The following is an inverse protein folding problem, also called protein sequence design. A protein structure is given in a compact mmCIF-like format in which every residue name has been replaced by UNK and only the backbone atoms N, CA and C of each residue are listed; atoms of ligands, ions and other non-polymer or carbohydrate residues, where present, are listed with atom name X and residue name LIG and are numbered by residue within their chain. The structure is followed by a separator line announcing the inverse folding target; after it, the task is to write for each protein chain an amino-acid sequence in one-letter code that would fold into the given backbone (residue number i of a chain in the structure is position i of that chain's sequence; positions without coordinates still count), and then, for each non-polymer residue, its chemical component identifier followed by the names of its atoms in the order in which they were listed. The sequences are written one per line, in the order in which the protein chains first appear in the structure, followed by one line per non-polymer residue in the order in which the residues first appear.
data_IF_835776104892
#
_entry.id   IF_835776104892
#
_cell.length_a   1.000
_cell.length_b   1.000
_cell.length_c   1.000
_cell.angle_alpha   90.00
_cell.angle_beta   90.00
_cell.angle_gamma   90.00
#
_symmetry.space_group_name_H-M   'P 1'
#
loop_
_entity.id
_entity.type
_entity.pdbx_description
1 polymer ?
#
# COMPACT_ATOMS: atom_id res chain seq x y z
N UNK A 1 67.70 -33.38 -19.50
CA UNK A 1 66.80 -32.95 -18.30
C UNK A 1 66.01 -31.92 -18.38
N UNK A 2 64.97 -32.19 -18.69
CA UNK A 2 63.53 -31.77 -18.65
C UNK A 2 62.84 -30.80 -17.37
N UNK A 3 62.85 -29.36 -17.33
CA UNK A 3 62.45 -28.31 -16.66
C UNK A 3 60.91 -28.25 -16.71
N UNK A 4 59.88 -29.13 -16.05
CA UNK A 4 58.45 -28.82 -16.44
C UNK A 4 58.07 -27.80 -15.87
N UNK A 5 57.84 -26.73 -15.91
CA UNK A 5 56.98 -25.52 -15.29
C UNK A 5 55.86 -25.67 -14.75
N UNK A 6 55.66 -25.86 -13.78
CA UNK A 6 54.26 -25.88 -13.41
C UNK A 6 53.69 -24.41 -13.41
N UNK A 7 52.69 -24.53 -13.84
CA UNK A 7 51.79 -23.43 -13.79
C UNK A 7 50.32 -23.40 -12.79
N UNK A 8 50.46 -22.75 -11.64
CA UNK A 8 50.09 -22.58 -10.67
C UNK A 8 48.96 -21.64 -10.88
N UNK A 9 47.31 -22.55 -11.27
CA UNK A 9 46.40 -21.38 -11.62
C UNK A 9 45.63 -21.49 -10.03
N UNK A 10 45.80 -20.07 -9.58
CA UNK A 10 45.15 -19.46 -8.92
C UNK A 10 43.73 -19.08 -9.00
N UNK A 11 42.56 -19.90 -8.30
CA UNK A 11 41.17 -20.02 -8.74
C UNK A 11 40.83 -19.20 -7.62
N UNK A 12 40.50 -17.78 -7.89
CA UNK A 12 39.89 -16.79 -7.04
C UNK A 12 38.55 -17.07 -6.92
N UNK A 13 38.21 -17.47 -5.50
CA UNK A 13 36.97 -17.98 -5.57
C UNK A 13 35.66 -16.66 -4.97
N UNK A 14 35.78 -15.73 -6.18
CA UNK A 14 34.44 -14.57 -5.88
C UNK A 14 33.05 -15.43 -4.65
N UNK A 15 33.10 -15.33 -3.71
CA UNK A 15 32.21 -15.29 -2.98
C UNK A 15 30.88 -13.96 -3.07
N UNK A 16 30.45 -14.67 -4.02
CA UNK A 16 28.90 -14.09 -4.02
C UNK A 16 28.70 -13.99 -2.56
N UNK A 17 28.01 -12.87 -2.25
CA UNK A 17 27.71 -12.24 -0.92
C UNK A 17 26.20 -12.85 -1.34
N UNK A 18 25.39 -13.59 -1.53
CA UNK A 18 23.97 -13.70 -1.61
C UNK A 18 23.44 -12.43 -0.68
N UNK A 19 22.60 -11.53 -1.41
CA UNK A 19 22.15 -10.46 -1.29
C UNK A 19 21.09 -10.63 -0.90
N UNK A 20 20.62 -10.22 0.73
CA UNK A 20 19.44 -10.73 1.52
C UNK A 20 18.26 -9.94 0.85
N UNK A 21 17.78 -10.08 -0.05
CA UNK A 21 16.35 -9.17 -0.30
C UNK A 21 15.36 -9.59 0.30
N UNK A 22 14.51 -8.92 -0.37
CA UNK A 22 12.65 -9.22 0.48
C UNK A 22 12.67 -10.94 0.94
N UNK A 23 11.85 -10.49 2.86
CA UNK A 23 12.26 -11.97 2.78
C UNK A 23 11.14 -11.94 4.49
N UNK A 24 11.13 -13.20 5.16
CA UNK A 24 9.82 -13.40 5.66
C UNK A 24 10.52 -13.43 7.13
N UNK A 25 11.83 -13.28 7.23
CA UNK A 25 12.47 -13.93 8.58
C UNK A 25 12.05 -12.95 9.81
N UNK A 26 12.54 -13.45 10.54
CA UNK A 26 11.98 -13.28 12.16
C UNK A 26 12.04 -14.00 13.09
N UNK A 27 11.93 -13.28 14.77
CA UNK A 27 11.57 -13.59 15.46
C UNK A 27 10.89 -15.14 15.91
N UNK A 28 11.67 -16.06 15.83
CA UNK A 28 10.24 -17.25 16.71
C UNK A 28 9.01 -17.37 16.98
N UNK A 29 9.17 -16.32 17.45
CA UNK A 29 7.39 -15.36 17.94
C UNK A 29 7.12 -14.95 17.00
N UNK A 30 7.41 -14.92 15.90
CA UNK A 30 6.19 -14.47 14.63
C UNK A 30 5.42 -15.86 14.05
N UNK A 31 5.47 -16.98 14.99
CA UNK A 31 4.29 -17.81 14.92
C UNK A 31 2.99 -17.89 15.84
N UNK A 32 1.87 -17.53 15.33
CA UNK A 32 0.84 -17.43 16.16
C UNK A 32 -0.51 -16.78 16.54
N UNK A 33 0.40 -15.46 16.11
CA UNK A 33 -0.74 -14.57 16.25
C UNK A 33 -1.15 -14.18 14.89
N UNK A 34 -3.13 -14.68 14.74
CA UNK A 34 -3.30 -14.37 13.94
C UNK A 34 -3.89 -13.21 13.83
N UNK A 35 -3.73 -12.18 13.23
CA UNK A 35 -4.32 -10.93 12.82
C UNK A 35 -3.43 -9.89 13.48
N UNK A 36 -2.69 -10.03 14.47
CA UNK A 36 -1.47 -8.65 14.87
C UNK A 36 -0.83 -7.97 13.58
N UNK A 37 -0.51 -8.93 12.54
CA UNK A 37 -0.05 -8.47 11.19
C UNK A 37 -1.18 -6.59 10.59
N UNK A 38 -2.55 -7.52 11.23
CA UNK A 38 -3.61 -6.84 10.33
C UNK A 38 -3.94 -5.35 11.24
N UNK A 39 -3.51 -5.86 12.43
CA UNK A 39 -3.76 -4.32 13.86
C UNK A 39 -3.05 -3.68 13.12
N UNK A 40 -1.46 -3.99 13.07
CA UNK A 40 -0.17 -3.44 12.73
C UNK A 40 -0.14 -2.55 11.30
N UNK A 41 -1.29 -2.56 10.63
CA UNK A 41 -1.65 -2.21 9.40
C UNK A 41 -2.49 -1.24 9.84
N UNK A 42 -3.93 -1.22 10.66
CA UNK A 42 -4.33 -0.54 11.02
C UNK A 42 -4.19 0.31 11.76
N UNK A 43 -3.29 0.30 12.39
CA UNK A 43 -2.33 1.26 13.36
C UNK A 43 -1.73 2.21 12.48
N UNK A 44 -1.04 1.88 11.45
CA UNK A 44 -0.08 2.42 11.13
C UNK A 44 -0.64 3.42 10.13
N UNK A 45 -2.47 3.43 9.50
CA UNK A 45 -2.99 3.88 9.23
C UNK A 45 -3.48 5.43 9.27
N UNK A 46 -3.41 5.57 11.15
CA UNK A 46 -3.62 6.12 12.08
C UNK A 46 -2.76 7.53 12.30
N UNK A 47 -1.19 7.21 11.56
CA UNK A 47 -0.20 8.17 12.02
C UNK A 47 0.07 9.23 11.36
N UNK A 48 0.12 10.63 11.45
CA UNK A 48 -0.03 11.48 10.70
C UNK A 48 0.86 11.51 9.36
N UNK A 49 0.40 11.96 8.63
CA UNK A 49 0.70 11.70 7.16
C UNK A 49 2.01 12.65 7.04
N UNK A 50 2.17 13.72 8.09
CA UNK A 50 3.93 14.15 7.85
C UNK A 50 5.06 13.61 8.72
N UNK A 51 4.84 12.64 9.57
CA UNK A 51 5.57 11.89 10.08
C UNK A 51 6.40 11.18 9.42
N UNK A 52 7.84 11.93 9.63
CA UNK A 52 9.03 10.67 9.23
C UNK A 52 9.85 9.77 10.29
N UNK A 53 10.15 9.09 9.33
CA UNK A 53 10.52 7.73 10.01
C UNK A 53 12.52 7.58 10.07
N UNK A 54 13.26 7.24 11.37
CA UNK A 54 14.30 7.45 11.69
C UNK A 54 14.76 6.23 11.94
N UNK A 55 15.95 6.18 11.84
CA UNK A 55 16.59 4.23 11.75
C UNK A 55 16.47 4.31 13.63
N UNK A 56 15.73 2.97 13.81
CA UNK A 56 15.61 2.29 14.99
C UNK A 56 14.47 3.13 15.37
N UNK A 57 13.36 3.79 15.34
CA UNK A 57 12.11 4.30 15.32
C UNK A 57 11.20 2.97 14.94
N UNK A 58 10.48 2.83 16.29
CA UNK A 58 9.57 2.22 15.86
C UNK A 58 8.15 3.19 15.81
N UNK A 59 8.54 2.54 13.91
CA UNK A 59 6.74 3.09 13.48
C UNK A 59 5.26 3.10 14.18
N UNK A 60 5.28 1.82 14.27
CA UNK A 60 3.86 1.17 15.27
C UNK A 60 4.48 -0.31 15.81
N UNK A 61 3.47 -0.30 16.88
CA UNK A 61 3.71 -1.35 17.83
C UNK A 61 2.46 -2.35 18.14
N UNK A 62 2.32 -3.57 17.77
CA UNK A 62 0.83 -4.14 18.34
C UNK A 62 1.60 -5.07 19.26
N UNK A 63 0.93 -4.97 20.72
CA UNK A 63 0.82 -5.47 21.79
C UNK A 63 0.45 -7.23 21.82
N UNK A 64 1.23 -8.35 21.77
CA UNK A 64 1.02 -9.60 21.83
C UNK A 64 0.93 -10.34 23.39
N UNK A 65 -0.28 -10.25 23.90
CA UNK A 65 0.16 -10.92 25.52
C UNK A 65 0.11 -12.20 25.71
N UNK A 66 0.32 -13.26 26.68
CA UNK A 66 0.06 -13.00 27.94
C UNK A 66 1.63 -13.48 28.52
N UNK A 67 2.60 -12.52 28.49
CA UNK A 67 3.53 -13.20 29.15
C UNK A 67 4.49 -12.26 29.68
N UNK A 68 4.77 -11.96 31.05
CA UNK A 68 5.31 -10.23 32.06
C UNK A 68 6.49 -9.54 31.04
N UNK A 69 6.57 -9.83 30.12
CA UNK A 69 7.51 -9.05 29.39
C UNK A 69 7.20 -7.89 28.59
N UNK A 70 5.57 -7.61 28.30
CA UNK A 70 4.40 -7.20 27.06
C UNK A 70 5.62 -7.07 25.50
N UNK A 71 6.22 -8.34 24.91
CA UNK A 71 6.00 -8.00 23.63
C UNK A 71 5.50 -7.40 22.58
N UNK A 72 5.85 -6.99 21.67
CA UNK A 72 4.82 -6.60 20.20
C UNK A 72 5.67 -6.72 19.06
N UNK A 73 4.81 -7.30 18.37
CA UNK A 73 5.27 -7.04 16.69
C UNK A 73 5.19 -5.35 16.80
N UNK A 74 6.12 -5.14 15.83
CA UNK A 74 6.81 -3.69 15.53
C UNK A 74 6.99 -3.58 14.38
N UNK A 75 6.81 -2.27 13.71
CA UNK A 75 7.01 -2.09 12.37
C UNK A 75 8.08 -0.88 12.63
N UNK A 76 9.99 -1.11 12.03
CA UNK A 76 10.53 -0.31 12.48
C UNK A 76 11.52 -0.25 11.01
N UNK A 77 12.28 1.31 10.88
CA UNK A 77 13.20 1.17 10.28
C UNK A 77 14.75 0.06 10.64
N UNK A 78 15.39 -0.15 9.91
CA UNK A 78 16.84 -0.06 10.52
C UNK A 78 18.29 -0.16 9.66
N UNK A 79 19.09 -0.18 10.09
CA UNK A 79 20.46 -0.11 8.79
C UNK A 79 20.08 0.89 7.71
N UNK A 80 19.57 2.55 7.96
CA UNK A 80 19.23 3.18 7.24
C UNK A 80 20.07 4.16 7.21
N UNK A 81 20.79 4.21 8.29
CA UNK A 81 21.92 5.61 8.76
C UNK A 81 21.00 7.03 8.94
N UNK A 82 21.39 7.99 8.70
CA UNK A 82 20.73 9.23 8.71
C UNK A 82 19.64 9.63 7.82
N UNK A 83 18.93 8.53 7.44
CA UNK A 83 18.14 8.82 6.06
C UNK A 83 16.67 9.14 6.98
N UNK A 84 15.70 9.26 6.41
CA UNK A 84 14.53 9.29 6.78
C UNK A 84 13.29 9.29 5.87
N UNK A 85 12.43 8.64 6.05
CA UNK A 85 10.98 7.93 5.67
C UNK A 85 9.64 8.55 5.74
N UNK A 86 9.10 8.90 4.64
CA UNK A 86 7.85 9.64 4.95
C UNK A 86 6.85 8.27 5.01
N UNK A 87 5.53 8.37 5.88
CA UNK A 87 4.78 7.88 6.36
C UNK A 87 4.37 7.00 4.70
N UNK A 88 3.95 7.96 3.65
CA UNK A 88 3.63 7.00 2.27
C UNK A 88 5.18 5.98 2.04
N UNK A 89 5.86 6.49 1.84
CA UNK A 89 7.42 5.82 1.26
C UNK A 89 7.07 4.68 2.42
N UNK A 90 6.84 4.66 3.76
CA UNK A 90 6.94 3.21 4.84
C UNK A 90 5.51 2.27 4.42
N UNK A 91 4.56 3.06 3.79
CA UNK A 91 3.32 2.33 3.01
C UNK A 91 3.61 1.76 2.18
N UNK A 92 4.55 1.92 1.31
CA UNK A 92 4.87 1.47 0.24
C UNK A 92 6.09 -0.14 0.63
N UNK A 93 6.96 0.21 0.85
CA UNK A 93 7.57 -0.86 1.65
C UNK A 93 6.72 -1.80 2.65
N UNK A 94 6.20 -1.49 3.62
CA UNK A 94 5.13 -2.62 4.07
C UNK A 94 4.64 -3.24 3.04
N UNK A 95 3.60 -2.68 2.03
CA UNK A 95 2.88 -3.47 1.06
C UNK A 95 3.89 -4.40 0.39
N UNK A 96 5.09 -4.18 0.00
CA UNK A 96 6.23 -5.08 -0.64
C UNK A 96 6.58 -6.28 0.03
N UNK A 97 6.12 -6.23 1.72
CA UNK A 97 6.47 -7.39 2.70
C UNK A 97 4.80 -8.30 2.83
N UNK A 98 3.77 -7.27 2.45
CA UNK A 98 2.27 -8.23 2.32
C UNK A 98 2.14 -9.29 1.33
N UNK A 99 2.71 -8.41 0.29
CA UNK A 99 2.49 -9.12 -1.58
C UNK A 99 3.92 -10.12 -1.05
N UNK A 100 5.11 -9.91 -0.42
CA UNK A 100 6.12 -11.20 -0.34
C UNK A 100 4.99 -12.60 0.56
N UNK A 101 3.95 -12.29 0.52
CA UNK A 101 2.85 -13.37 1.34
C UNK A 101 3.78 -13.65 2.81
N UNK A 102 4.09 -12.70 3.48
CA UNK A 102 4.71 -12.57 4.95
C UNK A 102 3.80 -12.97 5.61
N UNK A 103 3.55 -13.82 6.54
CA UNK A 103 2.39 -14.20 7.26
C UNK A 103 1.72 -13.33 8.47
N UNK A 104 3.73 -12.76 8.95
CA UNK A 104 3.66 -11.71 10.54
C UNK A 104 5.22 -11.12 10.06
N UNK A 105 6.06 -11.62 10.02
CA UNK A 105 7.23 -11.19 10.43
C UNK A 105 7.52 -10.92 8.82
N UNK A 106 8.53 -9.84 8.46
CA UNK A 106 9.59 -9.52 7.61
C UNK A 106 10.27 -8.57 7.27
N UNK A 107 11.20 -8.61 6.14
CA UNK A 107 11.83 -7.60 5.77
C UNK A 107 11.99 -6.49 4.28
N UNK A 108 12.01 -5.84 4.31
CA UNK A 108 12.17 -5.52 2.84
C UNK A 108 13.11 -4.32 2.50
N UNK A 109 14.42 -4.69 1.79
CA UNK A 109 15.26 -3.65 1.06
C UNK A 109 14.96 -2.31 1.31
N UNK A 110 15.48 -1.31 2.14
CA UNK A 110 15.02 0.11 1.74
C UNK A 110 15.75 0.56 0.51
N UNK A 111 16.81 0.04 -0.31
CA UNK A 111 18.44 0.24 -0.83
C UNK A 111 18.40 0.04 -2.40
N UNK A 112 18.42 0.61 -3.68
CA UNK A 112 19.12 -0.40 -4.66
C UNK A 112 20.36 -1.45 -4.06
N UNK A 113 20.14 -2.39 -5.27
CA UNK A 113 20.96 -3.66 -5.06
C UNK A 113 20.63 -4.98 -3.82
N UNK A 114 19.10 -4.74 -3.71
CA UNK A 114 18.17 -5.98 -3.02
C UNK A 114 18.63 -6.51 -1.95
N UNK A 115 19.48 -5.79 -0.93
CA UNK A 115 20.22 -6.36 0.16
C UNK A 115 20.17 -5.70 1.69
N UNK A 116 18.94 -6.21 2.59
CA UNK A 116 18.86 -5.67 3.85
C UNK A 116 19.77 -5.42 4.43
N UNK A 117 20.95 -5.74 4.49
CA UNK A 117 21.86 -5.18 5.13
C UNK A 117 22.43 -3.42 4.84
N UNK A 118 22.00 -2.58 3.93
CA UNK A 118 22.36 -1.71 3.19
C UNK A 118 21.10 -0.80 4.08
N UNK A 119 20.12 -1.09 4.22
CA UNK A 119 19.20 -0.67 4.93
C UNK A 119 17.53 -1.29 4.61
N UNK A 120 16.59 -1.21 5.29
CA UNK A 120 15.75 -1.90 5.23
C UNK A 120 13.79 -1.59 6.31
N UNK A 121 13.02 -1.67 5.98
CA UNK A 121 11.84 -1.46 6.86
C UNK A 121 11.72 -2.76 7.78
N UNK A 122 11.32 -2.87 8.87
CA UNK A 122 11.37 -4.68 9.21
C UNK A 122 9.97 -4.46 10.40
N UNK A 123 9.37 -6.02 9.94
CA UNK A 123 8.25 -6.36 11.16
C UNK A 123 8.80 -7.13 12.01
N UNK A 124 9.03 -6.66 13.11
CA UNK A 124 9.45 -8.24 14.04
C UNK A 124 9.08 -8.06 15.30
N UNK A 125 9.06 -8.80 16.25
CA UNK A 125 8.79 -9.26 17.69
C UNK A 125 9.90 -8.04 18.43
N UNK A 126 9.02 -7.48 19.20
CA UNK A 126 9.99 -6.49 20.14
C UNK A 126 10.02 -7.26 21.69
N UNK A 127 10.26 -6.88 22.64
CA UNK A 127 10.87 -7.27 23.87
C UNK A 127 10.16 -5.95 24.66
N UNK A 128 10.62 -5.23 23.99
CA UNK A 128 10.45 -3.73 25.14
C UNK A 128 10.92 -2.77 24.30
N UNK A 129 9.34 -2.40 23.55
CA UNK A 129 8.74 -1.53 22.14
C UNK A 129 9.13 -0.07 22.74
N UNK A 130 9.86 1.05 22.71
CA UNK A 130 9.85 2.45 22.99
C UNK A 130 8.54 2.97 22.63
N UNK A 131 7.93 3.47 22.90
CA UNK A 131 6.43 3.64 22.70
C UNK A 131 6.64 4.97 22.02
N UNK A 132 6.29 5.13 20.95
CA UNK A 132 5.70 6.58 20.22
C UNK A 132 4.07 6.65 20.71
N UNK A 133 4.12 7.59 21.38
CA UNK A 133 2.25 7.91 21.83
C UNK A 133 1.40 7.30 20.98
N UNK A 134 0.72 6.45 21.29
CA UNK A 134 -0.20 6.26 20.56
C UNK A 134 -1.54 7.80 20.33
N UNK A 135 -1.67 7.63 18.97
CA UNK A 135 -2.49 8.50 18.20
C UNK A 135 -3.71 8.73 19.42
N UNK A 136 -4.20 9.88 19.57
CA UNK A 136 -5.69 10.04 19.98
C UNK A 136 -6.66 9.80 19.27
N UNK A 137 -7.71 9.23 19.50
CA UNK A 137 -9.19 9.57 19.14
C UNK A 137 -9.78 10.62 18.34
N UNK A 138 -10.38 10.68 17.16
CA UNK A 138 -10.63 11.96 16.12
C UNK A 138 -11.48 13.04 16.51
N UNK A 139 -11.11 14.01 17.21
CA UNK A 139 -12.16 15.34 16.89
C UNK A 139 -10.95 16.52 16.09
N UNK A 140 -10.97 17.27 15.03
CA UNK A 140 -10.37 18.04 14.54
C UNK A 140 -9.88 17.51 12.42
N UNK A 141 -10.45 17.22 12.09
CA UNK A 141 -10.50 17.32 10.62
C UNK A 141 -10.32 18.76 10.30
N UNK A 142 -9.62 19.29 9.76
CA UNK A 142 -9.54 20.77 8.77
C UNK A 142 -8.35 20.67 7.81
N UNK A 143 -8.42 21.11 6.67
CA UNK A 143 -8.07 20.53 5.18
C UNK A 143 -6.56 21.75 5.29
N UNK A 144 -5.60 21.35 4.23
CA UNK A 144 -4.91 21.81 4.18
C UNK A 144 -3.33 21.06 3.82
N UNK A 145 -2.54 20.62 2.66
CA UNK A 145 -2.98 21.49 0.99
C UNK A 145 -2.16 20.44 -0.01
N UNK A 146 -3.01 19.91 -1.02
CA UNK A 146 -2.38 20.10 -1.95
C UNK A 146 -2.12 21.18 -2.75
N UNK A 147 -0.91 20.74 -3.61
CA UNK A 147 0.14 21.69 -4.34
C UNK A 147 1.82 21.71 -4.08
N UNK A 148 2.23 21.44 -4.50
CA UNK A 148 2.93 21.56 -6.04
C UNK A 148 3.58 20.46 -7.26
N UNK A 149 3.43 20.68 -8.57
CA UNK A 149 4.26 19.48 -9.46
C UNK A 149 3.80 18.25 -9.53
N UNK A 150 2.16 18.27 -10.43
CA UNK A 150 2.44 17.92 -11.96
C UNK A 150 1.34 18.40 -12.53
N UNK A 151 1.50 19.67 -12.69
CA UNK A 151 0.39 19.86 -14.04
C UNK A 151 0.57 19.53 -15.99
N UNK A 152 0.64 17.52 -15.90
CA UNK A 152 0.50 17.30 -16.75
C UNK A 152 -0.82 16.69 -16.77
N UNK A 153 -1.45 16.86 -18.21
CA UNK A 153 -3.48 16.71 -17.97
C UNK A 153 -3.32 15.01 -17.91
N UNK A 154 -3.34 14.72 -16.51
CA UNK A 154 -3.31 13.34 -16.35
C UNK A 154 -4.73 12.84 -16.88
N UNK A 155 -4.37 11.59 -17.87
CA UNK A 155 -5.49 11.37 -18.67
C UNK A 155 -6.19 10.07 -17.87
N UNK A 156 -7.05 9.43 -18.58
CA UNK A 156 -7.41 8.12 -17.96
C UNK A 156 -6.10 7.46 -17.47
N UNK A 157 -6.07 6.76 -16.08
CA UNK A 157 -5.11 6.54 -15.05
C UNK A 157 -6.06 4.90 -14.16
N UNK A 158 -4.75 4.55 -13.71
CA UNK A 158 -4.94 3.24 -12.88
C UNK A 158 -4.68 3.98 -11.41
N UNK A 159 -4.00 4.89 -10.89
CA UNK A 159 -4.23 5.89 -9.40
C UNK A 159 -5.40 5.54 -8.89
N UNK A 160 -5.24 5.56 -7.38
CA UNK A 160 -6.24 4.95 -6.68
C UNK A 160 -5.61 5.04 -4.94
N UNK A 161 -6.25 4.81 -4.03
CA UNK A 161 -6.01 4.61 -2.47
C UNK A 161 -5.21 3.53 -2.41
N UNK A 162 -4.11 3.06 -1.89
CA UNK A 162 -3.09 2.13 -1.36
C UNK A 162 -4.55 1.24 -1.20
N UNK A 163 -5.75 1.55 -0.42
CA UNK A 163 -6.66 0.47 -0.15
C UNK A 163 -7.34 -0.66 -1.39
N UNK A 164 -7.20 0.59 -2.55
CA UNK A 164 -7.06 -0.23 -3.74
C UNK A 164 -6.74 -1.81 -4.20
N UNK A 165 -5.14 -1.81 -4.06
CA UNK A 165 -4.37 -2.94 -3.81
C UNK A 165 -4.29 -4.00 -2.58
N UNK A 166 -5.42 -3.87 -1.21
CA UNK A 166 -5.13 -4.79 -0.34
C UNK A 166 -6.59 -5.39 -0.77
N UNK A 167 -6.62 -6.87 -1.08
CA UNK A 167 -7.86 -7.59 -1.24
C UNK A 167 -8.45 -7.94 0.50
N UNK A 168 -9.26 -8.80 0.14
CA UNK A 168 -10.22 -8.78 1.44
C UNK A 168 -9.93 -9.73 2.59
N UNK A 169 -9.99 -9.31 3.45
CA UNK A 169 -9.17 -9.80 4.74
C UNK A 169 -10.09 -11.21 4.90
N UNK A 170 -9.56 -12.62 4.77
CA UNK A 170 -10.43 -13.66 5.14
C UNK A 170 -11.39 -14.16 4.60
N UNK A 171 -10.56 -14.50 3.33
CA UNK A 171 -11.48 -15.33 2.08
C UNK A 171 -12.82 -14.60 1.51
N UNK A 172 -12.39 -12.71 1.61
CA UNK A 172 -13.76 -12.32 0.89
C UNK A 172 -13.24 -12.17 -0.85
N UNK A 173 -13.85 -12.50 -1.57
CA UNK A 173 -13.26 -11.44 -3.17
C UNK A 173 -12.90 -10.52 -2.78
N UNK A 174 -11.43 -10.54 -4.01
CA UNK A 174 -10.93 -8.72 -4.18
C UNK A 174 -11.68 -8.26 -4.84
N UNK A 175 -12.75 -7.48 -4.37
CA UNK A 175 -13.43 -6.69 -5.32
C UNK A 175 -12.97 -5.85 -6.24
N UNK A 176 -12.94 -5.84 -7.45
CA UNK A 176 -12.33 -5.34 -8.63
C UNK A 176 -13.30 -4.91 -9.60
N UNK A 177 -12.34 -3.89 -10.14
CA UNK A 177 -13.03 -2.75 -11.55
C UNK A 177 -14.07 -3.46 -12.15
N UNK A 178 -14.30 -5.30 -12.33
CA UNK A 178 -15.35 -5.94 -12.96
C UNK A 178 -16.37 -5.95 -12.43
N UNK A 179 -15.86 -6.36 -10.42
CA UNK A 179 -16.86 -6.42 -9.83
C UNK A 179 -17.88 -5.34 -9.52
N UNK A 180 -17.22 -3.97 -9.73
CA UNK A 180 -17.96 -2.45 -9.32
C UNK A 180 -18.25 -1.71 -11.05
N UNK A 181 -17.81 -2.36 -12.10
CA UNK A 181 -18.77 -2.56 -12.78
C UNK A 181 -20.04 -3.27 -13.50
N UNK A 182 -19.75 -4.75 -12.66
CA UNK A 182 -21.14 -5.17 -13.00
C UNK A 182 -22.20 -4.87 -11.79
N UNK A 183 -21.69 -4.45 -10.59
CA UNK A 183 -22.61 -3.69 -9.79
C UNK A 183 -23.23 -2.31 -10.26
N UNK A 184 -22.82 -1.44 -10.91
CA UNK A 184 -23.15 -0.13 -11.93
C UNK A 184 -24.12 -0.74 -12.92
N UNK A 185 -23.75 -1.94 -13.39
CA UNK A 185 -24.50 -2.58 -14.36
C UNK A 185 -26.00 -3.44 -14.27
N UNK A 186 -26.08 -4.01 -13.03
CA UNK A 186 -26.59 -4.57 -12.41
C UNK A 186 -28.08 -3.96 -11.96
N UNK A 187 -27.30 -2.41 -11.10
CA UNK A 187 -28.13 -1.55 -11.01
C UNK A 187 -29.51 -0.92 -11.41
N UNK A 188 -30.24 -0.35 -10.90
CA UNK A 188 -31.61 0.99 -11.03
C UNK A 188 -30.86 1.73 -12.35
N UNK A 189 -31.70 1.77 -13.34
CA UNK A 189 -31.31 3.24 -13.86
C UNK A 189 -31.31 4.73 -13.08
N UNK A 190 -30.43 5.86 -13.23
CA UNK A 190 -30.15 6.67 -12.54
C UNK A 190 -29.43 7.86 -13.51
N UNK A 191 -29.40 8.89 -12.95
CA UNK A 191 -28.48 10.26 -13.23
C UNK A 191 -27.82 10.29 -12.52
N UNK A 192 -26.58 10.40 -12.41
CA UNK A 192 -25.19 10.71 -11.79
C UNK A 192 -24.44 11.45 -11.40
N UNK A 193 -24.85 12.95 -10.08
CA UNK A 193 -24.17 13.95 -10.53
C UNK A 193 -22.59 14.00 -9.46
N UNK A 194 -22.17 14.95 -9.66
CA UNK A 194 -21.11 15.06 -8.73
C UNK A 194 -21.02 14.76 -7.20
N UNK A 195 -20.18 13.87 -7.09
CA UNK A 195 -20.24 13.35 -5.39
C UNK A 195 -21.10 12.01 -5.43
N UNK A 196 -21.74 12.12 -6.42
CA UNK A 196 -22.92 10.52 -6.39
C UNK A 196 -21.95 9.25 -6.10
N UNK A 197 -22.15 8.41 -5.52
CA UNK A 197 -21.71 6.77 -5.30
C UNK A 197 -22.58 6.11 -6.60
N UNK A 198 -22.24 5.75 -7.93
CA UNK A 198 -22.78 5.26 -8.71
C UNK A 198 -23.04 3.42 -7.79
N UNK A 199 -22.14 2.88 -7.48
CA UNK A 199 -22.21 1.27 -7.49
C UNK A 199 -21.10 1.45 -6.22
N UNK A 200 -21.15 0.57 -4.59
CA UNK A 200 -19.97 0.20 -4.11
C UNK A 200 -20.20 -0.92 -3.66
N UNK A 201 -19.21 -1.54 -4.12
CA UNK A 201 -18.76 -3.08 -3.46
C UNK A 201 -18.76 -2.94 -1.55
N UNK A 202 -19.17 -3.57 -0.64
CA UNK A 202 -18.75 -3.80 0.37
C UNK A 202 -17.82 -4.68 0.64
N UNK A 203 -16.65 -4.16 1.22
CA UNK A 203 -15.73 -4.85 2.13
C UNK A 203 -15.35 -4.90 3.33
N UNK A 204 -15.21 -5.70 4.13
CA UNK A 204 -14.89 -6.06 5.69
C UNK A 204 -14.74 -4.56 6.39
N UNK A 205 -14.14 -3.98 6.01
CA UNK A 205 -14.11 -2.44 6.59
C UNK A 205 -13.92 -1.22 5.63
N UNK A 206 -15.12 -1.42 4.89
CA UNK A 206 -15.50 -0.59 3.85
C UNK A 206 -15.89 -0.77 2.66
N UNK A 207 -15.75 0.31 1.71
CA UNK A 207 -16.17 -0.11 -0.18
C UNK A 207 -15.54 0.88 -1.08
N UNK A 208 -15.83 -0.09 -2.16
CA UNK A 208 -15.00 -0.17 -3.35
C UNK A 208 -16.52 0.86 -3.98
N UNK A 209 -16.00 1.83 -4.74
CA UNK A 209 -16.91 2.73 -4.65
C UNK A 209 -16.78 3.46 -6.36
N UNK A 210 -17.68 3.45 -7.63
CA UNK A 210 -17.69 4.57 -8.59
C UNK A 210 -18.20 5.61 -7.85
N UNK A 211 -17.43 6.51 -8.29
CA UNK A 211 -17.94 7.81 -7.93
C UNK A 211 -17.64 9.51 -8.84
N UNK A 212 -18.46 9.92 -9.27
CA UNK A 212 -18.02 11.16 -10.03
C UNK A 212 -17.70 12.20 -9.28
N UNK A 213 -16.53 13.12 -9.66
CA UNK A 213 -15.63 14.00 -9.37
C UNK A 213 -15.70 14.87 -10.23
N UNK A 214 -15.47 16.62 -9.82
CA UNK A 214 -15.21 17.37 -10.80
C UNK A 214 -15.83 17.88 -11.77
N UNK A 215 -17.17 16.68 -11.90
CA UNK A 215 -18.18 17.32 -12.91
C UNK A 215 -18.69 18.66 -12.86
N UNK A 216 -18.85 19.44 -12.13
CA UNK A 216 -20.32 20.53 -11.77
C UNK A 216 -21.46 19.89 -12.20
N UNK A 217 -21.97 20.90 -12.40
CA UNK A 217 -23.62 20.61 -12.19
C UNK A 217 -23.85 19.44 -13.75
N UNK A 218 -23.21 18.52 -14.24
CA UNK A 218 -23.50 17.53 -14.93
C UNK A 218 -23.76 16.77 -14.72
N UNK A 219 -24.25 15.64 -15.32
CA UNK A 219 -25.34 14.07 -14.88
C UNK A 219 -25.05 12.90 -15.30
N UNK A 220 -24.29 12.08 -15.67
CA UNK A 220 -24.19 10.93 -15.85
C UNK A 220 -25.17 9.93 -15.58
N UNK A 221 -25.73 8.99 -16.78
CA UNK A 221 -26.95 7.86 -17.21
C UNK A 221 -25.63 6.29 -16.15
N UNK A 222 -26.25 5.55 -16.23
CA UNK A 222 -26.13 4.52 -16.13
C UNK A 222 -25.21 3.71 -16.72
N UNK A 223 -25.66 3.60 -18.29
CA UNK A 223 -25.05 2.76 -19.90
C UNK A 223 -23.94 3.94 -19.75
N UNK A 224 -23.79 5.17 -19.59
CA UNK A 224 -22.22 6.25 -19.46
C UNK A 224 -21.23 5.74 -18.30
N UNK A 225 -21.69 5.54 -17.39
CA UNK A 225 -20.50 5.18 -16.37
C UNK A 225 -20.18 3.26 -16.34
N UNK A 226 -21.00 3.03 -16.99
CA UNK A 226 -20.51 1.39 -17.63
C UNK A 226 -19.77 1.35 -18.39
N UNK A 227 -20.05 2.28 -19.88
CA UNK A 227 -18.83 2.60 -21.10
C UNK A 227 -17.50 3.44 -20.00
N UNK A 228 -17.62 4.15 -19.13
CA UNK A 228 -15.98 4.47 -18.64
C UNK A 228 -15.74 3.48 -17.68
N UNK A 229 -16.28 2.85 -16.93
CA UNK A 229 -15.76 1.54 -16.44
C UNK A 229 -15.28 0.63 -17.43
N UNK A 230 -15.80 -0.13 -18.45
CA UNK A 230 -15.10 -0.59 -19.45
C UNK A 230 -14.11 0.19 -20.28
N UNK A 231 -13.83 1.35 -20.15
CA UNK A 231 -12.64 2.09 -20.60
C UNK A 231 -11.71 1.98 -20.01
N UNK A 232 -11.60 2.22 -18.43
CA UNK A 232 -10.88 1.43 -17.61
C UNK A 232 -10.24 0.49 -17.31
N UNK A 233 -11.21 -0.47 -17.61
CA UNK A 233 -10.22 -1.94 -17.77
C UNK A 233 -9.90 -2.16 -19.17
N UNK A 234 -10.57 -1.83 -20.35
CA UNK A 234 -9.20 -1.67 -21.99
C UNK A 234 -8.26 -1.20 -21.41
N UNK A 235 -7.63 -0.09 -20.82
CA UNK A 235 -6.39 0.72 -20.46
C UNK A 235 -6.03 -0.10 -18.88
N UNK A 236 -6.45 -1.34 -18.63
CA UNK A 236 -5.35 -2.30 -17.83
C UNK A 236 -5.96 -1.65 -16.55
N UNK A 237 -6.34 -0.76 -15.82
CA UNK A 237 -6.74 -0.98 -14.57
C UNK A 237 -7.46 -2.32 -14.15
N UNK A 238 -7.18 -2.99 -12.88
CA UNK A 238 -7.63 -4.10 -12.71
C UNK A 238 -8.09 -3.92 -11.76
N UNK A 239 -8.13 -2.48 -10.30
CA UNK A 239 -8.69 -2.04 -9.05
C UNK A 239 -9.04 -1.01 -8.93
N UNK A 240 -8.40 -0.30 -9.18
CA UNK A 240 -8.93 1.66 -9.12
C UNK A 240 -8.38 2.04 -10.23
N UNK A 241 -8.86 3.28 -10.44
CA UNK A 241 -8.55 4.00 -11.68
C UNK A 241 -9.58 5.19 -11.87
N UNK A 242 -9.37 6.31 -12.30
CA UNK A 242 -9.83 7.72 -13.06
C UNK A 242 -10.12 8.01 -14.68
N UNK A 243 -10.81 8.35 -15.03
CA UNK A 243 -11.07 8.27 -16.46
C UNK A 243 -11.81 9.69 -16.59
N UNK A 244 -11.33 10.61 -17.65
CA UNK A 244 -12.02 11.43 -17.89
C UNK A 244 -13.18 11.23 -18.52
N UNK A 245 -13.87 12.91 -18.13
CA UNK A 245 -15.37 12.84 -18.83
C UNK A 245 -15.69 13.56 -19.70
N UNK A 246 -13.93 14.32 -19.50
CA UNK A 246 -14.58 15.68 -20.64
C UNK A 246 -13.52 15.42 -22.00
N UNK A 247 -13.44 15.59 -22.86
CA UNK A 247 -12.95 16.13 -23.84
C UNK A 247 -11.05 16.72 -23.38
N UNK A 248 -10.35 16.38 -24.10
CA UNK A 248 -9.18 16.45 -23.52
C UNK A 248 -8.52 16.13 -22.88
N UNK A 249 -8.25 14.73 -22.27
CA UNK A 249 -7.76 13.75 -21.61
C UNK A 249 -7.40 14.01 -20.29
N UNK A 250 -8.14 14.78 -19.16
CA UNK A 250 -7.71 15.67 -18.26
C UNK A 250 -8.97 15.55 -16.82
N UNK A 251 -8.48 14.61 -15.93
CA UNK A 251 -9.14 14.39 -14.54
C UNK A 251 -9.60 15.71 -13.96
N UNK A 252 -8.52 16.31 -14.11
CA UNK A 252 -9.20 17.39 -13.34
C UNK A 252 -10.36 18.58 -13.86
N UNK A 253 -10.48 18.16 -15.08
CA UNK A 253 -12.05 19.01 -15.25
C UNK A 253 -13.62 18.19 -15.18
N UNK A 254 -12.87 16.76 -15.00
CA UNK A 254 -14.14 15.76 -14.95
C UNK A 254 -13.87 14.66 -14.70
N UNK A 255 -14.15 13.45 -13.80
CA UNK A 255 -13.90 11.78 -14.14
C UNK A 255 -14.65 11.15 -13.35
N UNK A 256 -14.84 10.10 -13.54
CA UNK A 256 -15.34 8.97 -13.00
C UNK A 256 -14.06 8.95 -12.79
N UNK A 257 -13.95 7.69 -10.97
CA UNK A 257 -13.43 7.34 -10.15
C UNK A 257 -13.89 6.11 -9.38
N UNK A 258 -13.06 5.13 -9.46
CA UNK A 258 -13.10 3.77 -8.58
C UNK A 258 -12.14 4.08 -7.70
N UNK A 259 -12.04 4.16 -6.37
CA UNK A 259 -11.60 4.42 -5.16
C UNK A 259 -12.00 3.86 -4.05
N UNK A 260 -11.67 3.28 -3.39
CA UNK A 260 -11.93 2.95 -1.79
C UNK A 260 -12.53 4.20 -0.88
N UNK A 261 -13.44 3.81 -0.61
CA UNK A 261 -14.10 4.76 0.39
C UNK A 261 -14.79 4.27 1.89
N UNK A 262 -14.22 4.60 3.28
CA UNK A 262 -13.92 4.33 4.53
C UNK A 262 -15.76 4.26 4.72
N UNK A 263 -16.12 3.53 5.09
CA UNK A 263 -17.47 4.04 5.75
C UNK A 263 -17.58 4.97 7.14
#
# INVERSE_FOLDING_TARGET
MMFKRALFALATTIGLSEALGINCRGSGLCTGNKGALSQLVAQFRAIDPSTTFRNGEHVTCVGINQLGAHPAICLFYQNIGDRTFTLAQTQAYLQQILDHNCKLCGSVPTDPGNDVKNGQLTVNVVQSPTKRGAPVSPAGLEKRGEEILDKRRLGINCRGSSSCGVGGIGHTPNGDLKGVRDAVASGEEGNFGNGDHVACIPFAFGQLCAFYQNIGSRTFNKEQSVQYLDQLRQHGCIKCGSIPTDPGNDVGKGQLTVNYVSM
#
